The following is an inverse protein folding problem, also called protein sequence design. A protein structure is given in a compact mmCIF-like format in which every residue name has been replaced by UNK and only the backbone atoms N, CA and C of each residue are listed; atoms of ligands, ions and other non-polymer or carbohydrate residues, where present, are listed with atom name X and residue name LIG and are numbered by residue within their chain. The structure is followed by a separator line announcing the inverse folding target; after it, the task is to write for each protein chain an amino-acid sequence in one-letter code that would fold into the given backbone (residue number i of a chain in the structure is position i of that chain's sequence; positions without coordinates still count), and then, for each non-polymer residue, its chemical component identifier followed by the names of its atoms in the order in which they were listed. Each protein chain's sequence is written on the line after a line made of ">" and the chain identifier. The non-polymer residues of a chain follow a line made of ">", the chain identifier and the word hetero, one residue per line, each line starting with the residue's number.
data_IF_013948064579
#
_entry.id   IF_013948064579
#
_cell.length_a   1.000
_cell.length_b   1.000
_cell.length_c   1.000
_cell.angle_alpha   90.00
_cell.angle_beta   90.00
_cell.angle_gamma   90.00
#
_symmetry.space_group_name_H-M   'P 1'
#
loop_
_entity.id
_entity.type
_entity.pdbx_description
1 polymer ?
2 non-polymer ?
3 non-polymer ?
4 non-polymer ?
5 water ?
#
# COMPACT_ATOMS: atom_id res chain seq x y z
N UNK A 3 30.37 -8.60 5.33
CA UNK A 3 29.94 -7.95 4.09
C UNK A 3 28.44 -7.59 4.22
N UNK A 4 27.97 -6.67 3.38
CA UNK A 4 26.63 -6.12 3.52
C UNK A 4 25.64 -6.79 2.58
N UNK A 5 24.40 -6.93 3.06
CA UNK A 5 23.30 -7.42 2.27
C UNK A 5 22.44 -6.22 1.89
N UNK A 6 22.23 -6.04 0.58
CA UNK A 6 21.37 -4.98 0.12
C UNK A 6 19.93 -5.24 0.52
N UNK A 7 19.23 -4.17 0.89
CA UNK A 7 17.80 -4.21 1.19
C UNK A 7 17.14 -3.30 0.17
N UNK A 8 16.52 -3.90 -0.85
CA UNK A 8 15.84 -3.17 -1.93
C UNK A 8 14.39 -2.95 -1.52
N UNK A 9 14.07 -1.72 -1.11
CA UNK A 9 12.74 -1.36 -0.64
C UNK A 9 12.01 -0.67 -1.79
N UNK A 10 10.85 -1.20 -2.21
CA UNK A 10 10.25 -0.69 -3.43
C UNK A 10 8.88 -0.10 -3.14
N UNK A 11 8.55 1.01 -3.82
CA UNK A 11 7.25 1.63 -3.67
C UNK A 11 6.87 2.35 -4.95
N UNK A 12 5.69 2.95 -4.94
CA UNK A 12 5.08 3.46 -6.16
C UNK A 12 5.77 4.73 -6.65
N UNK A 13 6.13 5.60 -5.73
CA UNK A 13 6.65 6.91 -6.04
C UNK A 13 5.55 7.96 -6.09
N UNK A 14 5.96 9.21 -5.90
CA UNK A 14 5.05 10.36 -5.86
C UNK A 14 5.82 11.56 -6.40
N UNK A 15 5.14 12.52 -7.03
CA UNK A 15 5.85 13.75 -7.47
C UNK A 15 6.47 14.52 -6.31
N UNK A 16 7.73 14.92 -6.49
CA UNK A 16 8.39 15.76 -5.49
C UNK A 16 7.91 17.19 -5.54
N UNK A 17 7.62 17.67 -6.74
CA UNK A 17 7.22 19.05 -6.97
C UNK A 17 6.02 19.06 -7.89
N UNK A 18 5.27 20.16 -7.84
CA UNK A 18 4.11 20.29 -8.71
C UNK A 18 4.48 20.17 -10.19
N UNK A 19 5.66 20.67 -10.58
CA UNK A 19 6.06 20.57 -11.98
C UNK A 19 6.32 19.15 -12.42
N UNK A 20 6.51 18.23 -11.48
CA UNK A 20 6.73 16.82 -11.79
C UNK A 20 5.46 16.06 -12.15
N UNK A 21 4.26 16.65 -12.01
CA UNK A 21 3.05 15.83 -12.10
C UNK A 21 2.87 15.29 -13.53
N UNK A 22 3.10 16.11 -14.55
CA UNK A 22 3.05 15.65 -15.94
C UNK A 22 3.90 14.39 -16.19
N UNK A 23 5.18 14.43 -15.85
CA UNK A 23 6.05 13.32 -16.24
C UNK A 23 5.76 12.07 -15.43
N UNK A 24 5.32 12.24 -14.17
CA UNK A 24 4.93 11.11 -13.33
C UNK A 24 3.70 10.43 -13.89
N UNK A 25 2.70 11.22 -14.27
CA UNK A 25 1.49 10.68 -14.87
C UNK A 25 1.79 9.99 -16.20
N UNK A 26 2.63 10.61 -17.02
CA UNK A 26 3.09 9.98 -18.26
C UNK A 26 3.75 8.62 -17.98
N UNK A 27 4.56 8.54 -16.93
CA UNK A 27 5.19 7.27 -16.62
C UNK A 27 4.17 6.22 -16.22
N UNK A 28 3.16 6.61 -15.42
CA UNK A 28 2.09 5.69 -15.06
C UNK A 28 1.36 5.15 -16.30
N UNK A 29 1.19 6.00 -17.31
CA UNK A 29 0.52 5.60 -18.55
C UNK A 29 1.48 5.04 -19.58
N UNK A 30 2.55 4.35 -19.13
CA UNK A 30 3.47 3.64 -20.03
C UNK A 30 4.05 4.57 -21.10
N UNK A 31 4.37 5.82 -20.70
CA UNK A 31 5.00 6.77 -21.59
C UNK A 31 4.08 7.59 -22.46
N UNK A 32 2.77 7.30 -22.46
CA UNK A 32 1.79 8.02 -23.27
C UNK A 32 1.29 9.21 -22.46
N UNK A 33 1.54 10.42 -22.96
CA UNK A 33 1.26 11.62 -22.20
C UNK A 33 -0.25 11.78 -22.04
N UNK A 34 -0.75 11.94 -20.82
CA UNK A 34 -2.18 12.18 -20.64
C UNK A 34 -2.62 13.50 -21.28
N UNK A 35 -3.93 13.63 -21.42
CA UNK A 35 -4.51 14.84 -21.92
C UNK A 35 -4.44 15.96 -20.88
N UNK A 36 -4.59 17.20 -21.36
CA UNK A 36 -4.64 18.35 -20.47
C UNK A 36 -5.76 18.23 -19.42
N UNK A 37 -6.91 17.66 -19.80
CA UNK A 37 -7.99 17.43 -18.83
C UNK A 37 -7.59 16.39 -17.79
N UNK A 38 -6.90 15.33 -18.20
CA UNK A 38 -6.48 14.35 -17.21
C UNK A 38 -5.44 14.91 -16.25
N UNK A 39 -4.48 15.69 -16.76
CA UNK A 39 -3.49 16.34 -15.89
C UNK A 39 -4.15 17.29 -14.89
N UNK A 40 -5.04 18.17 -15.38
CA UNK A 40 -5.72 19.09 -14.47
C UNK A 40 -6.48 18.35 -13.37
N UNK A 41 -7.07 17.20 -13.67
CA UNK A 41 -7.84 16.51 -12.64
C UNK A 41 -6.92 15.96 -11.56
N UNK A 42 -5.83 15.30 -11.96
CA UNK A 42 -4.82 14.81 -11.02
C UNK A 42 -4.24 15.95 -10.17
N UNK A 43 -3.80 17.03 -10.82
CA UNK A 43 -3.22 18.16 -10.10
C UNK A 43 -4.24 18.73 -9.10
N UNK A 44 -5.52 18.74 -9.46
CA UNK A 44 -6.53 19.22 -8.53
C UNK A 44 -6.73 18.29 -7.34
N UNK A 45 -6.51 16.99 -7.52
CA UNK A 45 -6.55 16.11 -6.37
C UNK A 45 -5.36 16.35 -5.44
N UNK A 46 -4.15 16.51 -5.98
CA UNK A 46 -3.03 16.84 -5.10
C UNK A 46 -3.26 18.16 -4.39
N UNK A 47 -3.87 19.12 -5.09
CA UNK A 47 -4.16 20.40 -4.47
C UNK A 47 -5.16 20.28 -3.34
N UNK A 48 -6.15 19.39 -3.49
CA UNK A 48 -7.18 19.23 -2.47
C UNK A 48 -6.62 18.63 -1.18
N UNK A 49 -5.53 17.87 -1.25
CA UNK A 49 -4.99 17.22 -0.04
C UNK A 49 -3.85 18.06 0.55
N UNK A 50 -3.67 19.26 0.01
CA UNK A 50 -2.72 20.22 0.57
C UNK A 50 -1.61 20.62 -0.37
N UNK A 51 -1.54 20.08 -1.57
CA UNK A 51 -0.60 20.57 -2.56
C UNK A 51 0.20 19.43 -3.15
N UNK A 52 0.78 18.61 -2.28
CA UNK A 52 1.53 17.42 -2.69
C UNK A 52 1.28 16.33 -1.67
N UNK A 53 1.72 15.15 -2.00
CA UNK A 53 1.50 14.02 -1.12
C UNK A 53 2.71 13.81 -0.21
N UNK A 54 2.52 13.34 1.02
CA UNK A 54 3.66 13.10 1.91
C UNK A 54 4.33 11.76 1.70
N UNK A 55 3.93 11.06 0.64
CA UNK A 55 4.42 9.71 0.41
C UNK A 55 5.93 9.66 0.28
N UNK A 56 6.55 10.73 -0.22
CA UNK A 56 7.99 10.68 -0.44
C UNK A 56 8.72 10.55 0.87
N UNK A 57 8.41 11.44 1.82
CA UNK A 57 9.13 11.42 3.09
C UNK A 57 8.72 10.22 3.93
N UNK A 58 7.47 9.74 3.80
CA UNK A 58 7.06 8.54 4.54
C UNK A 58 7.82 7.32 4.03
N UNK A 59 7.87 7.15 2.70
CA UNK A 59 8.59 6.02 2.12
C UNK A 59 10.04 6.00 2.60
N UNK A 60 10.69 7.17 2.63
CA UNK A 60 12.07 7.22 3.12
C UNK A 60 12.16 6.82 4.59
N UNK A 61 11.27 7.37 5.42
CA UNK A 61 11.29 7.03 6.83
C UNK A 61 11.08 5.53 7.04
N UNK A 62 10.25 4.92 6.18
CA UNK A 62 9.98 3.50 6.28
C UNK A 62 11.21 2.67 5.90
N UNK A 63 11.86 3.04 4.79
CA UNK A 63 13.00 2.26 4.32
C UNK A 63 14.18 2.39 5.29
N UNK A 64 14.47 3.61 5.77
CA UNK A 64 15.60 3.77 6.69
C UNK A 64 15.26 3.38 8.13
N UNK A 65 13.98 3.49 8.52
CA UNK A 65 13.58 2.94 9.79
C UNK A 65 13.68 1.42 9.81
N UNK A 66 13.34 0.77 8.68
CA UNK A 66 13.48 -0.68 8.58
C UNK A 66 14.94 -1.10 8.65
N UNK A 67 15.81 -0.42 7.91
CA UNK A 67 17.24 -0.71 7.94
C UNK A 67 17.78 -0.64 9.36
N UNK A 68 17.40 0.41 10.10
CA UNK A 68 17.89 0.57 11.47
C UNK A 68 17.35 -0.51 12.39
N UNK A 69 16.06 -0.85 12.25
CA UNK A 69 15.48 -1.92 13.06
C UNK A 69 16.22 -3.24 12.83
N UNK A 70 16.52 -3.55 11.56
CA UNK A 70 17.27 -4.76 11.24
C UNK A 70 18.67 -4.71 11.84
N UNK A 71 19.37 -3.57 11.72
CA UNK A 71 20.75 -3.53 12.17
C UNK A 71 20.89 -3.41 13.70
N UNK A 72 19.88 -2.88 14.38
CA UNK A 72 19.94 -2.82 15.84
C UNK A 72 19.52 -4.12 16.51
N UNK A 73 18.97 -5.09 15.78
CA UNK A 73 18.41 -6.27 16.42
C UNK A 73 19.31 -7.53 16.34
N UNK A 74 20.43 -7.47 15.64
CA UNK A 74 21.27 -8.65 15.44
C UNK A 74 22.62 -8.18 14.91
N UNK A 75 23.57 -9.11 14.88
CA UNK A 75 24.86 -8.74 14.30
C UNK A 75 25.43 -9.87 13.43
N UNK A 76 24.56 -10.71 12.89
CA UNK A 76 25.01 -11.65 11.87
C UNK A 76 25.32 -10.93 10.56
N UNK A 77 24.61 -9.84 10.26
CA UNK A 77 24.79 -9.18 8.97
C UNK A 77 24.46 -7.69 9.09
N UNK A 78 25.03 -6.91 8.20
CA UNK A 78 24.71 -5.50 8.00
C UNK A 78 23.84 -5.31 6.77
N UNK A 79 22.66 -4.73 6.96
CA UNK A 79 21.74 -4.40 5.87
C UNK A 79 21.99 -2.98 5.43
N UNK A 80 21.88 -2.73 4.13
CA UNK A 80 21.94 -1.37 3.59
C UNK A 80 20.76 -1.18 2.66
N UNK A 81 19.88 -0.23 2.99
CA UNK A 81 18.65 0.00 2.28
C UNK A 81 18.91 0.86 1.04
N UNK A 82 18.23 0.51 -0.04
CA UNK A 82 18.20 1.28 -1.27
C UNK A 82 16.75 1.40 -1.70
N UNK A 83 16.30 2.60 -1.99
CA UNK A 83 14.91 2.82 -2.39
C UNK A 83 14.81 2.78 -3.91
N UNK A 84 13.90 1.95 -4.41
CA UNK A 84 13.62 1.88 -5.83
C UNK A 84 12.16 2.12 -6.11
N UNK A 85 11.82 3.17 -6.88
CA UNK A 85 10.43 3.55 -7.11
C UNK A 85 9.94 3.17 -8.50
N UNK A 86 8.64 2.92 -8.60
CA UNK A 86 8.09 2.42 -9.86
C UNK A 86 7.99 3.54 -10.92
N UNK A 87 7.60 4.75 -10.53
CA UNK A 87 7.19 5.75 -11.53
C UNK A 87 7.89 7.10 -11.46
N UNK A 88 8.93 7.24 -10.63
CA UNK A 88 9.74 8.45 -10.59
C UNK A 88 11.11 8.06 -10.03
N UNK A 89 12.12 8.92 -10.24
CA UNK A 89 13.46 8.60 -9.73
C UNK A 89 13.49 8.75 -8.20
N UNK A 90 14.31 7.94 -7.51
CA UNK A 90 15.17 6.83 -7.97
C UNK A 90 14.32 5.68 -8.46
N UNK A 91 14.47 5.30 -9.72
CA UNK A 91 13.73 4.16 -10.26
C UNK A 91 14.30 2.87 -9.68
N UNK A 92 13.48 1.82 -9.75
CA UNK A 92 13.91 0.45 -9.43
C UNK A 92 15.28 0.17 -10.04
N UNK A 93 15.42 0.48 -11.34
CA UNK A 93 16.68 0.20 -12.04
C UNK A 93 17.84 1.03 -11.50
N UNK A 94 17.59 2.30 -11.09
CA UNK A 94 18.61 3.10 -10.42
C UNK A 94 19.09 2.48 -9.10
N UNK A 95 18.16 1.96 -8.30
CA UNK A 95 18.55 1.30 -7.06
C UNK A 95 19.44 0.07 -7.31
N UNK A 96 19.09 -0.75 -8.31
CA UNK A 96 19.90 -1.93 -8.60
C UNK A 96 21.29 -1.53 -9.08
N UNK A 97 21.34 -0.49 -9.92
CA UNK A 97 22.61 0.08 -10.36
C UNK A 97 23.47 0.52 -9.18
N UNK A 98 22.85 1.19 -8.20
CA UNK A 98 23.62 1.73 -7.08
C UNK A 98 24.17 0.61 -6.21
N UNK A 99 23.38 -0.43 -5.99
CA UNK A 99 23.90 -1.60 -5.27
C UNK A 99 25.08 -2.21 -6.02
N UNK A 100 24.91 -2.48 -7.31
CA UNK A 100 26.01 -3.05 -8.08
C UNK A 100 27.27 -2.20 -7.98
N UNK A 101 27.13 -0.88 -8.10
CA UNK A 101 28.30 0.00 -8.03
C UNK A 101 28.88 0.03 -6.61
N UNK A 102 28.08 -0.25 -5.58
CA UNK A 102 28.60 -0.30 -4.21
C UNK A 102 29.23 -1.63 -3.86
N UNK A 103 29.18 -2.62 -4.75
CA UNK A 103 29.75 -3.93 -4.45
C UNK A 103 28.82 -4.87 -3.72
N UNK A 104 27.54 -4.54 -3.62
CA UNK A 104 26.59 -5.46 -3.01
C UNK A 104 26.44 -6.66 -3.93
N UNK A 105 26.59 -7.85 -3.36
CA UNK A 105 26.44 -9.05 -4.17
C UNK A 105 25.15 -9.79 -3.91
N UNK A 106 24.45 -9.48 -2.82
CA UNK A 106 23.29 -10.24 -2.37
C UNK A 106 22.28 -9.25 -1.84
N UNK A 107 21.04 -9.30 -2.33
CA UNK A 107 20.03 -8.41 -1.82
C UNK A 107 18.72 -9.16 -1.55
N UNK A 108 17.95 -8.63 -0.60
CA UNK A 108 16.57 -9.04 -0.38
C UNK A 108 15.67 -7.88 -0.80
N UNK A 109 14.60 -8.17 -1.53
CA UNK A 109 13.68 -7.08 -1.87
C UNK A 109 12.34 -7.27 -1.19
N UNK A 110 11.71 -6.15 -0.88
CA UNK A 110 10.38 -6.11 -0.31
C UNK A 110 9.65 -4.95 -0.97
N UNK A 111 8.36 -5.16 -1.29
CA UNK A 111 7.51 -4.10 -1.79
C UNK A 111 6.69 -3.59 -0.61
N UNK A 112 6.51 -2.28 -0.54
CA UNK A 112 5.73 -1.66 0.54
C UNK A 112 4.24 -1.71 0.17
N UNK A 113 3.77 -2.96 0.01
CA UNK A 113 2.39 -3.33 -0.28
C UNK A 113 2.31 -4.79 0.10
N UNK A 114 1.47 -5.14 1.07
CA UNK A 114 1.56 -6.49 1.66
C UNK A 114 0.97 -7.60 0.80
N UNK A 115 0.29 -7.27 -0.30
CA UNK A 115 -0.39 -8.29 -1.09
C UNK A 115 0.24 -8.38 -2.48
N UNK A 116 0.17 -9.59 -3.06
CA UNK A 116 0.75 -9.85 -4.37
C UNK A 116 -0.30 -9.73 -5.47
N UNK A 117 0.11 -9.16 -6.61
CA UNK A 117 -0.70 -9.21 -7.83
C UNK A 117 0.19 -9.13 -9.05
N UNK A 118 -0.38 -9.52 -10.20
CA UNK A 118 0.40 -9.52 -11.45
C UNK A 118 0.70 -8.10 -11.92
N UNK A 119 -0.12 -7.10 -11.54
CA UNK A 119 0.13 -5.71 -11.92
C UNK A 119 0.98 -4.94 -10.92
N UNK A 120 1.17 -5.44 -9.71
CA UNK A 120 1.89 -4.67 -8.71
C UNK A 120 3.18 -5.42 -8.45
N UNK A 121 3.23 -6.33 -7.48
CA UNK A 121 4.50 -6.93 -7.06
C UNK A 121 5.20 -7.64 -8.22
N UNK A 122 4.44 -8.38 -9.04
CA UNK A 122 5.08 -9.03 -10.20
C UNK A 122 5.91 -8.05 -11.03
N UNK A 123 5.36 -6.87 -11.34
CA UNK A 123 6.11 -5.94 -12.19
C UNK A 123 7.33 -5.36 -11.47
N UNK A 124 7.21 -5.05 -10.18
CA UNK A 124 8.38 -4.68 -9.37
C UNK A 124 9.50 -5.71 -9.47
N UNK A 125 9.17 -6.98 -9.22
CA UNK A 125 10.18 -8.04 -9.24
C UNK A 125 10.78 -8.25 -10.63
N UNK A 126 9.95 -8.18 -11.69
CA UNK A 126 10.46 -8.38 -13.04
C UNK A 126 11.47 -7.29 -13.42
N UNK A 127 11.20 -6.05 -13.00
CA UNK A 127 12.11 -4.94 -13.32
C UNK A 127 13.40 -5.03 -12.51
N UNK A 128 13.30 -5.37 -11.23
CA UNK A 128 14.50 -5.52 -10.42
C UNK A 128 15.38 -6.65 -10.95
N UNK A 129 14.79 -7.80 -11.33
CA UNK A 129 15.62 -8.91 -11.77
C UNK A 129 16.18 -8.68 -13.16
N UNK A 130 15.50 -7.88 -13.99
CA UNK A 130 15.98 -7.61 -15.33
C UNK A 130 17.16 -6.64 -15.30
N UNK A 131 17.12 -5.67 -14.38
CA UNK A 131 18.26 -4.77 -14.21
C UNK A 131 19.46 -5.50 -13.64
N UNK A 132 19.24 -6.40 -12.68
CA UNK A 132 20.35 -7.14 -12.08
C UNK A 132 20.95 -8.15 -13.06
N UNK A 133 20.11 -8.76 -13.91
CA UNK A 133 20.64 -9.65 -14.94
C UNK A 133 21.61 -8.92 -15.86
N UNK A 134 21.24 -7.71 -16.31
CA UNK A 134 22.09 -6.98 -17.25
C UNK A 134 23.40 -6.59 -16.58
N UNK A 135 23.32 -6.02 -15.36
CA UNK A 135 24.52 -5.55 -14.67
C UNK A 135 25.43 -6.70 -14.24
N UNK A 136 24.89 -7.91 -14.06
CA UNK A 136 25.67 -9.00 -13.53
C UNK A 136 25.62 -9.14 -12.03
N UNK A 137 24.72 -8.42 -11.35
CA UNK A 137 24.61 -8.46 -9.92
C UNK A 137 23.85 -7.25 -9.42
N UNK A 138 23.33 -7.29 -8.19
CA UNK A 138 23.41 -8.38 -7.20
C UNK A 138 22.38 -9.49 -7.48
N UNK A 139 22.50 -10.66 -6.86
CA UNK A 139 21.38 -11.61 -6.85
C UNK A 139 20.29 -11.09 -5.92
N UNK A 140 19.06 -10.97 -6.44
CA UNK A 140 17.91 -10.47 -5.68
C UNK A 140 16.99 -11.61 -5.26
N UNK A 141 16.72 -11.69 -3.96
CA UNK A 141 15.80 -12.66 -3.36
C UNK A 141 14.56 -11.89 -2.95
N UNK A 142 13.46 -12.15 -3.65
CA UNK A 142 12.29 -11.31 -3.55
C UNK A 142 11.31 -11.86 -2.52
N UNK A 143 10.75 -10.96 -1.72
CA UNK A 143 9.55 -11.23 -0.93
C UNK A 143 8.35 -10.92 -1.82
N UNK A 144 7.39 -11.87 -1.95
CA UNK A 144 6.24 -11.63 -2.82
C UNK A 144 5.06 -11.02 -2.09
N UNK A 145 4.87 -11.42 -0.82
CA UNK A 145 3.78 -10.89 -0.03
C UNK A 145 4.08 -11.11 1.44
N UNK A 146 3.34 -10.40 2.29
CA UNK A 146 3.62 -10.55 3.72
C UNK A 146 2.42 -10.20 4.57
N UNK A 147 1.21 -10.14 4.00
CA UNK A 147 -0.02 -9.93 4.76
C UNK A 147 -0.30 -11.02 5.81
N UNK A 148 0.28 -12.22 5.66
CA UNK A 148 0.02 -13.26 6.66
C UNK A 148 0.83 -13.05 7.93
N UNK A 149 1.75 -12.10 7.94
CA UNK A 149 2.57 -11.87 9.14
C UNK A 149 1.68 -11.55 10.34
N UNK A 150 1.73 -12.33 11.43
CA UNK A 150 0.82 -12.08 12.55
C UNK A 150 0.88 -10.65 13.09
N UNK A 151 2.07 -10.02 13.18
CA UNK A 151 2.17 -8.67 13.73
C UNK A 151 1.47 -7.65 12.82
N UNK A 152 1.45 -7.90 11.50
CA UNK A 152 0.73 -7.03 10.56
C UNK A 152 -0.77 -6.99 10.88
N UNK A 153 -1.39 -8.19 10.94
CA UNK A 153 -2.80 -8.31 11.30
C UNK A 153 -3.09 -7.68 12.66
N UNK A 154 -2.26 -7.97 13.68
CA UNK A 154 -2.50 -7.42 15.02
C UNK A 154 -2.42 -5.88 15.04
N UNK A 155 -1.42 -5.31 14.37
CA UNK A 155 -1.35 -3.85 14.15
C UNK A 155 -2.69 -3.26 13.70
N UNK A 156 -3.28 -3.82 12.63
CA UNK A 156 -4.53 -3.22 12.14
C UNK A 156 -5.68 -3.46 13.12
N UNK A 157 -5.76 -4.65 13.73
CA UNK A 157 -6.83 -4.88 14.71
C UNK A 157 -6.74 -3.91 15.89
N UNK A 158 -5.52 -3.64 16.39
CA UNK A 158 -5.40 -2.71 17.52
C UNK A 158 -5.89 -1.31 17.12
N UNK A 159 -5.50 -0.83 15.94
CA UNK A 159 -5.97 0.47 15.42
C UNK A 159 -7.50 0.51 15.28
N UNK A 160 -8.12 -0.60 14.83
CA UNK A 160 -9.56 -0.63 14.70
C UNK A 160 -10.24 -0.67 16.06
N UNK A 161 -9.71 -1.48 17.00
CA UNK A 161 -10.29 -1.55 18.34
C UNK A 161 -10.18 -0.22 19.08
N UNK A 162 -9.06 0.51 18.94
CA UNK A 162 -8.98 1.85 19.54
C UNK A 162 -10.04 2.81 18.98
N UNK A 163 -10.28 2.75 17.66
CA UNK A 163 -11.36 3.59 17.13
C UNK A 163 -12.72 3.15 17.65
N UNK A 164 -12.98 1.83 17.67
CA UNK A 164 -14.29 1.32 18.09
C UNK A 164 -14.58 1.63 19.56
N UNK A 165 -13.54 1.74 20.38
CA UNK A 165 -13.73 2.06 21.79
C UNK A 165 -14.32 3.46 22.01
N UNK A 166 -14.11 4.37 21.07
CA UNK A 166 -14.69 5.70 21.15
C UNK A 166 -16.08 5.79 20.48
N UNK A 167 -16.66 4.67 20.08
CA UNK A 167 -18.02 4.64 19.55
C UNK A 167 -18.95 4.23 20.68
N UNK A 168 -20.13 4.85 20.84
CA UNK A 168 -21.00 4.48 21.96
C UNK A 168 -21.44 3.02 21.85
N UNK A 169 -21.55 2.38 23.01
CA UNK A 169 -21.80 0.94 23.05
C UNK A 169 -23.09 0.58 22.32
N UNK A 170 -24.11 1.43 22.43
CA UNK A 170 -25.39 1.16 21.78
C UNK A 170 -25.36 1.41 20.27
N UNK A 171 -24.28 1.96 19.73
CA UNK A 171 -24.12 2.15 18.30
C UNK A 171 -23.07 1.22 17.71
N UNK A 172 -22.40 0.42 18.52
CA UNK A 172 -21.45 -0.53 17.98
C UNK A 172 -22.14 -1.59 17.13
N UNK A 173 -23.38 -1.95 17.46
CA UNK A 173 -24.09 -2.92 16.63
C UNK A 173 -24.44 -2.33 15.26
N UNK A 174 -24.39 -1.01 15.09
CA UNK A 174 -24.63 -0.34 13.83
C UNK A 174 -23.34 0.14 13.18
N UNK A 175 -22.21 -0.49 13.50
CA UNK A 175 -20.91 -0.11 12.97
C UNK A 175 -20.38 -1.18 12.01
N UNK A 176 -19.74 -0.74 10.93
CA UNK A 176 -19.23 -1.67 9.94
C UNK A 176 -17.81 -1.29 9.58
N UNK A 177 -16.97 -2.30 9.38
CA UNK A 177 -15.56 -2.15 9.05
C UNK A 177 -15.43 -2.44 7.56
N UNK A 178 -14.99 -1.45 6.79
CA UNK A 178 -14.81 -1.57 5.35
C UNK A 178 -13.32 -1.77 5.08
N UNK A 179 -12.94 -2.93 4.55
CA UNK A 179 -11.55 -3.30 4.32
C UNK A 179 -11.30 -3.14 2.83
N UNK A 180 -10.23 -2.44 2.45
CA UNK A 180 -10.06 -2.11 1.03
C UNK A 180 -8.60 -2.15 0.60
N UNK A 181 -8.41 -2.19 -0.71
CA UNK A 181 -7.11 -2.10 -1.36
C UNK A 181 -7.31 -1.43 -2.71
N UNK A 182 -6.19 -1.06 -3.36
CA UNK A 182 -6.26 -0.56 -4.73
C UNK A 182 -6.94 -1.57 -5.67
N UNK A 183 -7.89 -1.07 -6.44
CA UNK A 183 -8.55 -1.86 -7.45
C UNK A 183 -7.58 -2.17 -8.59
N UNK A 184 -7.85 -3.27 -9.29
CA UNK A 184 -7.15 -3.69 -10.49
C UNK A 184 -8.18 -4.07 -11.55
N UNK A 185 -7.77 -4.15 -12.82
CA UNK A 185 -8.71 -4.65 -13.85
C UNK A 185 -9.27 -6.02 -13.44
N UNK A 186 -10.56 -6.23 -13.71
CA UNK A 186 -11.24 -7.40 -13.17
C UNK A 186 -10.78 -8.68 -13.86
N UNK A 187 -10.20 -8.56 -15.05
CA UNK A 187 -9.73 -9.73 -15.77
C UNK A 187 -8.66 -10.52 -14.99
N UNK A 188 -8.00 -9.94 -13.97
CA UNK A 188 -7.03 -10.77 -13.22
C UNK A 188 -7.70 -11.95 -12.55
N UNK A 189 -9.00 -11.85 -12.23
CA UNK A 189 -9.72 -13.01 -11.67
C UNK A 189 -9.81 -14.18 -12.64
N UNK A 190 -9.79 -13.91 -13.94
CA UNK A 190 -9.92 -14.98 -14.92
C UNK A 190 -8.76 -15.95 -14.86
N UNK A 191 -7.61 -15.51 -14.36
CA UNK A 191 -6.43 -16.34 -14.33
C UNK A 191 -6.03 -16.69 -12.91
N UNK A 192 -6.95 -16.53 -11.96
CA UNK A 192 -6.71 -16.91 -10.56
C UNK A 192 -5.54 -16.16 -9.95
N UNK A 193 -5.40 -14.90 -10.31
CA UNK A 193 -4.46 -14.05 -9.62
C UNK A 193 -4.75 -14.08 -8.13
N UNK A 194 -3.74 -14.19 -7.26
CA UNK A 194 -4.03 -14.32 -5.82
C UNK A 194 -4.58 -13.06 -5.18
N UNK A 195 -4.43 -11.88 -5.81
CA UNK A 195 -4.73 -10.61 -5.15
C UNK A 195 -6.11 -10.52 -4.49
N UNK A 196 -7.24 -10.80 -5.17
CA UNK A 196 -8.54 -10.67 -4.46
C UNK A 196 -8.68 -11.63 -3.28
N UNK A 197 -8.15 -12.84 -3.43
CA UNK A 197 -8.19 -13.80 -2.34
C UNK A 197 -7.33 -13.36 -1.16
N UNK A 198 -6.18 -12.73 -1.45
CA UNK A 198 -5.32 -12.27 -0.34
C UNK A 198 -6.01 -11.17 0.46
N UNK A 199 -6.75 -10.28 -0.23
CA UNK A 199 -7.43 -9.23 0.51
C UNK A 199 -8.59 -9.80 1.32
N UNK A 200 -9.36 -10.74 0.76
CA UNK A 200 -10.42 -11.36 1.58
C UNK A 200 -9.85 -12.04 2.81
N UNK A 201 -8.76 -12.78 2.62
CA UNK A 201 -8.07 -13.39 3.75
C UNK A 201 -7.64 -12.35 4.79
N UNK A 202 -7.11 -11.20 4.34
CA UNK A 202 -6.67 -10.19 5.30
C UNK A 202 -7.87 -9.67 6.09
N UNK A 203 -8.98 -9.43 5.38
CA UNK A 203 -10.20 -8.95 6.05
C UNK A 203 -10.70 -9.98 7.07
N UNK A 204 -10.73 -11.28 6.69
CA UNK A 204 -11.13 -12.33 7.62
C UNK A 204 -10.23 -12.39 8.85
N UNK A 205 -8.89 -12.30 8.68
CA UNK A 205 -8.02 -12.41 9.87
C UNK A 205 -8.25 -11.22 10.82
N UNK A 206 -8.41 -10.02 10.25
CA UNK A 206 -8.64 -8.84 11.07
C UNK A 206 -9.96 -8.94 11.83
N UNK A 207 -11.03 -9.32 11.12
CA UNK A 207 -12.38 -9.36 11.70
C UNK A 207 -12.44 -10.26 12.94
N UNK A 208 -11.75 -11.39 12.90
CA UNK A 208 -11.82 -12.24 14.10
C UNK A 208 -11.06 -11.66 15.29
N UNK A 209 -10.38 -10.51 15.14
CA UNK A 209 -9.63 -9.91 16.24
C UNK A 209 -10.15 -8.54 16.69
N UNK A 210 -11.30 -8.06 16.15
CA UNK A 210 -11.85 -6.76 16.52
C UNK A 210 -13.24 -6.89 17.14
N UNK A 211 -13.64 -5.87 17.91
CA UNK A 211 -14.99 -5.85 18.50
C UNK A 211 -16.09 -5.40 17.53
N UNK A 212 -15.72 -4.95 16.33
CA UNK A 212 -16.72 -4.47 15.37
C UNK A 212 -17.49 -5.66 14.80
N UNK A 213 -18.82 -5.66 14.87
CA UNK A 213 -19.59 -6.87 14.54
C UNK A 213 -19.91 -7.07 13.07
N UNK A 214 -19.68 -6.07 12.20
CA UNK A 214 -19.96 -6.21 10.77
C UNK A 214 -18.76 -5.85 9.93
N UNK A 215 -18.62 -6.49 8.76
CA UNK A 215 -17.54 -6.03 7.90
C UNK A 215 -17.82 -6.38 6.45
N UNK A 216 -17.14 -5.64 5.57
CA UNK A 216 -17.32 -5.77 4.14
C UNK A 216 -16.01 -5.45 3.44
N UNK A 217 -15.79 -6.10 2.31
CA UNK A 217 -14.60 -5.95 1.49
C UNK A 217 -14.92 -5.07 0.27
N UNK A 218 -14.09 -4.06 0.02
CA UNK A 218 -14.27 -3.22 -1.14
C UNK A 218 -12.93 -2.85 -1.75
N UNK A 219 -13.00 -2.10 -2.87
CA UNK A 219 -11.82 -1.71 -3.62
C UNK A 219 -11.88 -0.20 -3.89
N UNK A 220 -10.75 0.38 -4.25
CA UNK A 220 -10.78 1.82 -4.49
C UNK A 220 -9.74 2.24 -5.51
N UNK A 221 -9.91 3.48 -6.01
CA UNK A 221 -8.92 4.17 -6.83
C UNK A 221 -8.75 3.48 -8.19
N UNK A 222 -9.85 3.03 -8.77
CA UNK A 222 -9.74 2.39 -10.07
C UNK A 222 -9.41 3.43 -11.13
N UNK A 223 -8.76 2.98 -12.20
CA UNK A 223 -8.20 3.87 -13.19
C UNK A 223 -9.18 4.24 -14.29
N UNK A 224 -8.70 5.05 -15.22
CA UNK A 224 -9.50 5.59 -16.32
C UNK A 224 -9.27 4.67 -17.50
N UNK A 225 -10.07 3.61 -17.60
CA UNK A 225 -10.03 2.71 -18.75
C UNK A 225 -11.47 2.42 -19.17
N UNK A 226 -11.65 1.55 -20.14
CA UNK A 226 -13.01 1.21 -20.54
C UNK A 226 -13.28 -0.26 -20.34
N UNK A 227 -12.65 -0.84 -19.33
CA UNK A 227 -12.77 -2.26 -19.01
C UNK A 227 -13.24 -2.35 -17.57
N UNK A 228 -13.82 -3.47 -17.17
CA UNK A 228 -14.30 -3.60 -15.79
C UNK A 228 -13.15 -3.75 -14.80
N UNK A 229 -13.29 -3.11 -13.63
CA UNK A 229 -12.31 -3.18 -12.53
C UNK A 229 -12.93 -3.87 -11.32
N UNK A 230 -12.06 -4.41 -10.45
CA UNK A 230 -12.52 -5.08 -9.24
C UNK A 230 -13.48 -4.19 -8.47
N UNK A 231 -14.59 -4.74 -8.05
CA UNK A 231 -15.55 -4.00 -7.28
C UNK A 231 -16.10 -4.86 -6.17
N UNK A 232 -16.99 -4.30 -5.31
CA UNK A 232 -17.56 -2.96 -5.38
C UNK A 232 -16.58 -1.88 -4.97
N UNK A 233 -16.71 -0.70 -5.57
CA UNK A 233 -15.99 0.48 -5.10
C UNK A 233 -16.45 0.86 -3.71
N UNK A 234 -15.51 1.38 -2.87
CA UNK A 234 -15.82 1.73 -1.48
C UNK A 234 -16.94 2.78 -1.39
N UNK A 235 -16.97 3.76 -2.31
CA UNK A 235 -18.08 4.73 -2.32
C UNK A 235 -19.41 4.01 -2.60
N UNK A 236 -19.46 3.22 -3.68
CA UNK A 236 -20.71 2.50 -4.00
C UNK A 236 -21.10 1.48 -2.91
N UNK A 237 -20.12 0.85 -2.28
CA UNK A 237 -20.42 -0.13 -1.23
C UNK A 237 -20.98 0.57 0.02
N UNK A 238 -20.46 1.75 0.33
CA UNK A 238 -21.01 2.53 1.45
C UNK A 238 -22.50 2.83 1.26
N UNK A 239 -22.88 3.28 0.04
CA UNK A 239 -24.28 3.56 -0.24
C UNK A 239 -25.13 2.30 -0.12
N UNK A 240 -24.65 1.19 -0.68
CA UNK A 240 -25.42 -0.05 -0.64
C UNK A 240 -25.63 -0.52 0.81
N UNK A 241 -24.57 -0.50 1.62
CA UNK A 241 -24.68 -0.98 3.00
C UNK A 241 -25.56 -0.08 3.84
N UNK A 242 -25.51 1.24 3.61
CA UNK A 242 -26.47 2.10 4.30
C UNK A 242 -27.90 1.78 3.86
N UNK A 243 -28.11 1.52 2.57
CA UNK A 243 -29.47 1.23 2.11
C UNK A 243 -30.06 0.00 2.79
N UNK A 244 -29.27 -1.09 2.92
CA UNK A 244 -29.79 -2.35 3.47
C UNK A 244 -29.77 -2.39 5.00
N UNK A 245 -28.76 -1.80 5.62
CA UNK A 245 -28.56 -1.99 7.06
C UNK A 245 -28.62 -0.72 7.88
N UNK A 246 -28.52 0.46 7.26
CA UNK A 246 -28.64 1.73 7.95
C UNK A 246 -27.53 1.91 8.99
N UNK A 247 -26.32 1.49 8.65
CA UNK A 247 -25.20 1.64 9.58
C UNK A 247 -25.00 3.12 9.98
N UNK A 248 -24.59 3.32 11.23
CA UNK A 248 -24.32 4.63 11.80
C UNK A 248 -22.85 5.03 11.75
N UNK A 249 -21.95 4.05 11.72
CA UNK A 249 -20.51 4.29 11.70
C UNK A 249 -19.87 3.41 10.64
N UNK A 250 -19.06 4.02 9.78
CA UNK A 250 -18.24 3.32 8.80
C UNK A 250 -16.78 3.53 9.18
N UNK A 251 -16.05 2.43 9.40
CA UNK A 251 -14.61 2.49 9.69
C UNK A 251 -13.88 1.98 8.43
N UNK A 252 -13.08 2.82 7.81
CA UNK A 252 -12.37 2.46 6.58
C UNK A 252 -10.93 2.11 6.91
N UNK A 253 -10.52 0.87 6.64
CA UNK A 253 -9.12 0.51 6.74
C UNK A 253 -8.62 0.06 5.36
N UNK A 254 -7.92 0.92 4.66
CA UNK A 254 -7.42 0.53 3.30
C UNK A 254 -6.11 -0.22 3.47
N UNK A 255 -6.25 -1.47 3.93
CA UNK A 255 -5.09 -2.28 4.35
C UNK A 255 -4.19 -2.66 3.19
N UNK A 256 -4.60 -2.46 1.94
CA UNK A 256 -3.63 -2.72 0.87
C UNK A 256 -2.56 -1.64 0.82
N UNK A 257 -2.79 -0.51 1.48
CA UNK A 257 -1.82 0.59 1.51
C UNK A 257 -1.12 0.66 2.88
N UNK A 258 0.09 1.24 2.89
CA UNK A 258 0.87 1.32 4.14
C UNK A 258 1.20 2.74 4.54
N UNK A 259 0.72 3.76 3.82
CA UNK A 259 1.08 5.13 4.13
C UNK A 259 -0.10 6.04 3.78
N UNK A 260 -0.07 7.24 4.37
CA UNK A 260 -1.09 8.27 4.12
C UNK A 260 -0.68 9.02 2.85
N UNK A 261 -1.21 8.61 1.69
CA UNK A 261 -0.85 9.26 0.43
C UNK A 261 -2.15 9.61 -0.34
N UNK A 262 -2.01 10.01 -1.61
CA UNK A 262 -3.17 10.53 -2.35
C UNK A 262 -4.37 9.58 -2.30
N UNK A 263 -4.13 8.27 -2.40
CA UNK A 263 -5.24 7.32 -2.47
C UNK A 263 -5.95 7.15 -1.14
N UNK A 264 -5.32 7.50 -0.03
CA UNK A 264 -6.03 7.54 1.25
C UNK A 264 -6.56 8.93 1.53
N UNK A 265 -5.70 9.95 1.40
CA UNK A 265 -6.11 11.30 1.73
C UNK A 265 -7.24 11.80 0.83
N UNK A 266 -7.27 11.39 -0.43
CA UNK A 266 -8.36 11.85 -1.31
C UNK A 266 -9.45 10.78 -1.41
N UNK A 267 -9.09 9.58 -1.85
CA UNK A 267 -10.13 8.58 -2.16
C UNK A 267 -10.90 8.13 -0.91
N UNK A 268 -10.27 8.06 0.27
CA UNK A 268 -11.03 7.80 1.48
C UNK A 268 -11.49 9.10 2.16
N UNK A 269 -10.53 9.92 2.63
CA UNK A 269 -10.88 11.03 3.53
C UNK A 269 -11.70 12.11 2.82
N UNK A 270 -11.67 12.16 1.50
CA UNK A 270 -12.59 13.05 0.82
C UNK A 270 -13.77 12.28 0.26
N UNK A 271 -13.52 11.33 -0.66
CA UNK A 271 -14.63 10.72 -1.43
C UNK A 271 -15.56 9.86 -0.57
N UNK A 272 -15.02 9.06 0.37
CA UNK A 272 -15.91 8.23 1.21
C UNK A 272 -16.62 9.09 2.24
N UNK A 273 -15.92 10.07 2.83
CA UNK A 273 -16.57 10.98 3.77
C UNK A 273 -17.73 11.74 3.10
N UNK A 274 -17.62 12.06 1.81
CA UNK A 274 -18.74 12.66 1.09
C UNK A 274 -19.96 11.74 1.15
N UNK A 275 -19.74 10.43 1.03
CA UNK A 275 -20.90 9.53 1.05
C UNK A 275 -21.46 9.41 2.46
N UNK A 276 -20.59 9.20 3.46
CA UNK A 276 -21.11 9.06 4.83
C UNK A 276 -21.90 10.32 5.23
N UNK A 277 -21.40 11.50 4.84
CA UNK A 277 -22.14 12.76 5.04
C UNK A 277 -23.53 12.72 4.41
N UNK A 278 -23.62 12.24 3.16
CA UNK A 278 -24.91 12.24 2.45
C UNK A 278 -25.95 11.33 3.13
N UNK A 279 -25.54 10.16 3.62
CA UNK A 279 -26.48 9.26 4.27
C UNK A 279 -26.68 9.59 5.75
N UNK A 280 -25.85 10.47 6.31
CA UNK A 280 -25.96 10.85 7.71
C UNK A 280 -25.19 9.97 8.67
N UNK A 281 -24.15 9.26 8.23
CA UNK A 281 -23.37 8.39 9.11
C UNK A 281 -22.04 9.05 9.46
N UNK A 282 -21.35 8.48 10.43
CA UNK A 282 -20.06 9.01 10.86
C UNK A 282 -18.96 8.33 10.07
N UNK A 283 -17.92 9.10 9.76
CA UNK A 283 -16.74 8.60 9.05
C UNK A 283 -15.59 8.36 10.02
N UNK A 284 -14.94 7.19 9.90
CA UNK A 284 -13.73 6.90 10.68
C UNK A 284 -12.68 6.28 9.78
N UNK A 285 -11.44 6.71 9.92
CA UNK A 285 -10.34 6.19 9.10
C UNK A 285 -9.09 6.19 9.96
N UNK A 286 -8.81 5.07 10.63
CA UNK A 286 -7.66 5.02 11.60
C UNK A 286 -6.34 5.42 10.96
N UNK A 287 -5.37 5.93 11.76
CA UNK A 287 -4.06 6.31 11.21
C UNK A 287 -3.44 5.18 10.39
N UNK A 288 -2.86 5.52 9.22
CA UNK A 288 -2.11 4.50 8.49
C UNK A 288 -0.82 4.09 9.21
N UNK A 289 -0.21 2.96 8.80
CA UNK A 289 1.04 2.51 9.45
C UNK A 289 2.17 3.54 9.39
N UNK A 290 2.37 4.20 8.23
CA UNK A 290 3.46 5.21 8.08
C UNK A 290 4.76 4.61 8.65
N UNK A 291 5.53 5.36 9.45
CA UNK A 291 6.80 4.86 9.98
C UNK A 291 6.68 4.55 11.48
N UNK A 292 5.48 4.22 11.93
CA UNK A 292 5.29 3.98 13.36
C UNK A 292 6.15 2.79 13.76
N UNK A 293 6.78 2.83 14.93
CA UNK A 293 7.65 1.68 15.34
C UNK A 293 6.98 0.32 15.26
N UNK A 294 5.71 0.19 15.64
CA UNK A 294 5.04 -1.11 15.51
C UNK A 294 5.07 -1.63 14.07
N UNK A 295 4.94 -0.73 13.09
CA UNK A 295 5.02 -1.14 11.68
C UNK A 295 6.46 -1.44 11.26
N UNK A 296 7.42 -0.66 11.72
CA UNK A 296 8.82 -0.98 11.43
C UNK A 296 9.18 -2.36 11.97
N UNK A 297 8.61 -2.73 13.12
CA UNK A 297 8.76 -4.09 13.67
C UNK A 297 8.09 -5.17 12.81
N UNK A 298 6.93 -4.85 12.19
CA UNK A 298 6.33 -5.80 11.23
C UNK A 298 7.32 -6.10 10.11
N UNK A 299 7.88 -5.03 9.51
CA UNK A 299 8.75 -5.20 8.35
C UNK A 299 10.06 -5.87 8.74
N UNK A 300 10.58 -5.55 9.93
CA UNK A 300 11.80 -6.18 10.39
C UNK A 300 11.59 -7.69 10.51
N UNK A 301 10.46 -8.08 11.09
CA UNK A 301 10.17 -9.51 11.23
C UNK A 301 10.12 -10.19 9.87
N UNK A 302 9.43 -9.56 8.92
CA UNK A 302 9.26 -10.11 7.57
C UNK A 302 10.60 -10.30 6.88
N UNK A 303 11.44 -9.25 6.87
CA UNK A 303 12.76 -9.29 6.22
C UNK A 303 13.70 -10.27 6.93
N UNK A 304 13.72 -10.24 8.26
CA UNK A 304 14.63 -11.15 8.98
C UNK A 304 14.23 -12.62 8.79
N UNK A 305 12.93 -12.91 8.73
CA UNK A 305 12.49 -14.28 8.44
C UNK A 305 12.92 -14.71 7.04
N UNK A 306 12.84 -13.79 6.07
CA UNK A 306 13.28 -14.09 4.71
C UNK A 306 14.77 -14.40 4.69
N UNK A 307 15.57 -13.56 5.35
CA UNK A 307 17.01 -13.78 5.38
C UNK A 307 17.33 -15.11 6.07
N UNK A 308 16.62 -15.41 7.16
CA UNK A 308 16.85 -16.69 7.86
C UNK A 308 16.60 -17.90 6.98
N UNK A 309 15.68 -17.80 6.02
CA UNK A 309 15.29 -18.98 5.24
C UNK A 309 16.16 -19.15 3.99
N UNK A 310 16.83 -18.09 3.54
CA UNK A 310 17.85 -18.22 2.50
C UNK A 310 19.08 -18.95 3.02
N UNK A 311 19.51 -18.64 4.24
CA UNK A 311 20.72 -19.21 4.80
C UNK A 311 20.46 -20.58 5.46
X LIG B 1 1.22 10.70 -5.31
X LIG B 1 0.97 9.76 -4.46
X LIG B 1 0.41 9.89 -3.27
X LIG B 1 0.94 8.35 -5.12
X LIG B 1 -0.34 7.58 -4.63
X LIG B 1 -0.53 6.09 -5.19
X LIG B 1 -0.25 4.87 -4.59
X LIG B 1 -0.69 3.81 -5.58
X LIG B 1 -0.60 2.41 -5.35
X LIG B 1 -1.17 1.48 -6.27
X LIG B 1 -1.75 1.73 -7.56
X LIG B 1 -2.11 0.44 -8.09
X LIG B 1 -2.72 0.21 -9.35
X LIG B 1 -2.88 1.19 -10.38
X LIG B 1 -3.34 0.91 -11.78
X LIG B 1 -3.39 2.14 -12.45
X LIG B 1 -2.97 3.21 -11.49
X LIG B 1 -2.89 4.62 -11.74
X LIG B 1 -2.56 5.62 -10.79
X LIG B 1 -2.54 7.12 -11.01
X LIG B 1 -2.19 7.72 -9.81
X LIG B 1 -1.97 6.62 -8.81
X LIG B 1 -2.21 5.38 -9.44
X LIG B 1 -2.03 3.55 -8.49
X LIG B 1 -1.23 4.43 -6.78
X LIG B 1 -1.15 5.84 -6.54
X LIG B 1 -1.58 6.84 -7.45
X LIG B 1 -2.67 2.60 -10.22
X LIG B 1 -1.97 9.25 -9.34
X LIG B 1 -2.90 7.79 -12.43
X LIG B 1 -4.00 8.92 -12.37
X LIG B 1 -5.47 8.39 -12.38
X LIG B 1 -5.96 7.99 -11.22
X LIG B 1 -5.95 8.07 -13.59
X LIG B 1 -3.81 2.42 -13.97
X LIG B 1 -2.65 2.68 -15.02
X LIG B 1 -3.15 3.24 -16.40
X LIG B 1 -4.06 4.22 -16.35
X LIG B 1 -2.91 2.44 -17.42
X LIG B 1 -3.65 -0.59 -12.31
X LIG B 1 -1.75 -0.62 -7.08
X LIG B 1 -1.18 0.02 -5.99
X LIG B 1 -0.61 -0.59 -4.63
X LIG B 1 0.74 -1.36 -4.88
X LIG B 1 1.95 -0.39 -4.74
X LIG B 1 1.81 0.48 -3.77
X LIG B 1 2.67 -0.27 -5.83
X LIG B 1 -2.00 -2.22 -7.24
X LIG B 1 0.42 4.56 -3.15
X LIG C 1 10.98 2.55 -16.44
X LIG C 1 11.29 1.65 -17.50
X LIG C 1 9.47 2.51 -16.20
X LIG C 1 9.13 3.60 -15.31
X LIG D 1 -11.09 7.44 -8.03
#
# INVERSE_FOLDING_TARGET
>A
MTKKVGLLVMAYGTPYKDEDIERYYTDIRHGHKPSEEMIADLRGRYHAIGGLSPLAKITEAQAYGLEKALNDSQDEVEFKAYIGLKHIEPFIEDAVEAMHKDGIEEAISIVLAPHYSSFSVEAYNKRAKEAADKLGGPRINAINDWYKQPKFIQMWADRINETAKQIPADELLDTVLIVSAASLPEKIKQHNDPYPNQLQETADFIFEKVVVPHYALGWQSEGKTGEPWLGPDVQDLTRELYGREKYKHFIYTPVGFVAEHLEVLYDNDYECKVVTDEVGAAYHRPPMPNSDPEFLEVLRTVVWEKYSNLE
>B hetero
1 FEC O1A CGA O2A CBA CAA C3A C2A C1A CHA C4D ND C1D CHD C4C C3C C2C C1C CHC C4B C3B C2B C1B NB FE NA C4A CHB NC CMB CAB CBB CGB O1B O2B CAC CBC CGC O1C O2C CMC C2D C3D CAD CBD CGD O1D O2D CMD CMA
>C hetero
1 EDO C1 O1 C2 O2
>D hetero
1 CA CA
#
